data_IF_793026973405
#
_entry.id   IF_793026973405
#
_cell.length_a   1.000
_cell.length_b   1.000
_cell.length_c   1.000
_cell.angle_alpha   90.00
_cell.angle_beta   90.00
_cell.angle_gamma   90.00
#
_symmetry.space_group_name_H-M   'P 1'
#
loop_
_entity.id
_entity.type
_entity.pdbx_description
1 polymer ?
#
# COMPACT_ATOMS: atom_id res chain seq x y z
N UNK A 1 -17.70 5.86 -26.00
CA UNK A 1 -17.78 5.75 -24.49
C UNK A 1 -16.60 4.58 -23.90
N UNK A 2 -15.42 5.83 -23.64
CA UNK A 2 -13.97 5.01 -23.19
C UNK A 2 -15.05 4.72 -21.15
N UNK A 3 -15.37 3.14 -21.07
CA UNK A 3 -14.98 3.03 -20.08
C UNK A 3 -13.71 2.93 -19.85
N UNK A 4 -13.20 3.75 -18.50
CA UNK A 4 -11.93 3.71 -17.68
C UNK A 4 -12.43 3.12 -16.96
N UNK A 5 -11.94 1.29 -17.18
CA UNK A 5 -12.09 0.07 -15.74
C UNK A 5 -12.53 0.39 -14.80
N UNK A 6 -13.49 0.89 -13.71
CA UNK A 6 -13.52 1.45 -12.19
C UNK A 6 -12.41 -0.06 -11.19
N UNK A 7 -11.52 0.73 -10.72
CA UNK A 7 -10.82 -0.46 -10.19
C UNK A 7 -11.98 -1.20 -9.61
N UNK A 8 -11.30 -2.78 -9.42
CA UNK A 8 -12.41 -3.70 -8.14
C UNK A 8 -12.44 -3.07 -6.52
N UNK A 9 -13.13 -3.32 -5.88
CA UNK A 9 -13.35 -3.27 -4.56
C UNK A 9 -12.35 -2.98 -4.14
N UNK A 10 -11.65 -4.16 -4.12
CA UNK A 10 -10.59 -4.41 -2.96
C UNK A 10 -8.94 -3.98 -4.15
N UNK A 11 -8.97 -3.79 -5.06
CA UNK A 11 -7.59 -2.85 -5.60
C UNK A 11 -7.99 -1.29 -5.73
N UNK A 12 -8.93 -0.34 -5.29
CA UNK A 12 -9.07 0.53 -4.92
C UNK A 12 -8.89 0.62 -3.37
N UNK A 13 -9.21 -0.51 -2.36
CA UNK A 13 -8.77 -0.42 -1.33
C UNK A 13 -7.26 -0.46 -0.96
N UNK A 14 -6.73 -2.21 -1.82
CA UNK A 14 -5.14 -1.50 -1.42
C UNK A 14 -4.58 -0.34 -2.11
N UNK A 15 -4.60 0.51 -3.37
CA UNK A 15 -4.26 1.52 -3.75
C UNK A 15 -4.37 2.83 -2.56
N UNK A 16 -5.26 2.67 -1.50
CA UNK A 16 -5.47 3.98 -0.82
C UNK A 16 -4.74 3.11 0.49
N UNK A 17 -4.88 2.36 0.97
CA UNK A 17 -3.64 1.34 1.40
C UNK A 17 -2.03 1.70 1.62
N UNK A 18 -1.89 1.54 0.01
CA UNK A 18 -0.38 2.23 -0.04
C UNK A 18 -0.28 3.48 -0.39
N UNK A 19 -0.86 4.54 -0.54
CA UNK A 19 -1.01 5.49 -0.36
C UNK A 19 -0.71 6.09 1.15
N UNK A 20 -1.50 5.81 2.36
CA UNK A 20 -1.21 5.41 3.72
C UNK A 20 -0.11 4.76 4.05
N UNK A 21 0.66 3.66 3.64
CA UNK A 21 1.96 3.65 3.98
C UNK A 21 3.03 4.35 3.09
N UNK A 22 2.74 5.18 1.97
CA UNK A 22 3.97 5.88 1.50
C UNK A 22 3.63 7.48 2.18
N UNK A 23 2.91 7.67 3.34
CA UNK A 23 2.47 8.95 3.99
C UNK A 23 3.08 8.53 5.21
N UNK A 24 3.13 7.23 6.09
CA UNK A 24 3.95 6.76 7.30
C UNK A 24 5.29 6.90 6.86
N UNK A 25 5.60 6.19 5.82
CA UNK A 25 7.03 6.29 5.29
C UNK A 25 7.58 7.88 5.10
N UNK A 26 6.68 9.06 4.36
CA UNK A 26 7.43 10.43 4.72
C UNK A 26 7.48 11.04 5.98
N UNK A 27 6.44 10.47 6.71
CA UNK A 27 6.47 11.26 7.99
C UNK A 27 7.79 10.87 9.22
N UNK A 28 8.18 9.55 8.67
CA UNK A 28 9.14 8.63 9.40
C UNK A 28 10.36 9.18 8.98
N UNK A 29 10.74 10.07 7.64
CA UNK A 29 11.68 10.06 7.36
C UNK A 29 11.84 12.06 7.30
N UNK A 30 10.95 12.90 7.46
CA UNK A 30 11.25 13.73 8.46
C UNK A 30 11.59 14.15 9.63
N UNK A 31 10.77 12.82 9.96
CA UNK A 31 11.14 12.94 12.18
C UNK A 31 9.93 13.85 12.32
N UNK A 32 9.35 14.17 12.05
CA UNK A 32 8.52 15.30 12.89
C UNK A 32 7.46 14.64 13.82
N UNK A 33 8.23 14.61 15.21
CA UNK A 33 7.73 14.65 16.42
C UNK A 33 6.43 13.72 16.10
N UNK A 34 5.42 14.27 16.70
CA UNK A 34 4.25 12.77 17.11
C UNK A 34 4.06 11.91 15.87
N UNK A 35 3.75 12.86 14.67
CA UNK A 35 3.42 12.41 13.69
C UNK A 35 4.24 10.99 12.71
N UNK A 36 5.42 11.27 13.13
CA UNK A 36 6.51 10.31 13.62
C UNK A 36 6.54 8.91 13.99
N UNK A 37 5.96 9.42 15.33
CA UNK A 37 5.89 8.10 16.67
C UNK A 37 4.08 7.42 15.86
N UNK A 38 3.09 8.52 15.51
CA UNK A 38 1.78 7.54 15.00
C UNK A 38 1.97 6.78 13.81
N UNK A 39 2.90 7.21 12.63
CA UNK A 39 3.09 6.68 11.81
C UNK A 39 4.04 5.02 12.03
N UNK A 40 4.84 5.73 12.80
CA UNK A 40 5.92 4.09 13.45
C UNK A 40 4.64 3.51 13.45
N UNK A 41 3.80 3.27 14.36
CA UNK A 41 2.69 2.54 15.42
C UNK A 41 1.99 2.19 13.74
N UNK A 42 1.31 2.73 13.22
CA UNK A 42 0.17 2.29 12.29
C UNK A 42 1.00 1.66 10.93
N UNK A 43 2.24 2.15 10.66
CA UNK A 43 2.68 1.49 9.58
C UNK A 43 2.77 -0.19 9.24
N UNK A 44 3.12 -0.68 10.58
CA UNK A 44 3.17 -2.35 10.83
C UNK A 44 1.37 -2.98 10.23
N UNK A 45 0.12 -2.00 10.89
CA UNK A 45 -1.04 -2.13 10.64
C UNK A 45 -1.31 -1.92 9.48
N UNK A 46 -1.24 -0.76 7.98
CA UNK A 46 -1.45 -1.42 6.98
C UNK A 46 -0.88 -1.77 6.06
N UNK A 47 0.88 -2.49 6.61
CA UNK A 47 1.24 -3.51 5.96
C UNK A 47 0.56 -4.81 5.81
N UNK A 48 0.52 -4.82 7.22
CA UNK A 48 -0.48 -6.17 7.03
C UNK A 48 -2.01 -6.31 6.66
N UNK A 49 -2.57 -5.10 6.51
CA UNK A 49 -3.69 -5.34 5.83
C UNK A 49 -3.35 -5.44 4.34
N UNK A 50 -2.50 -4.97 4.02
CA UNK A 50 -2.61 -4.54 2.29
C UNK A 50 -2.26 -6.03 1.79
N UNK A 51 -1.44 -6.61 2.69
CA UNK A 51 -0.90 -7.79 2.55
C UNK A 51 -1.89 -9.13 2.39
N UNK A 52 -2.78 -8.84 3.53
CA UNK A 52 -4.19 -9.48 3.27
C UNK A 52 -5.02 -9.70 2.15
N UNK A 53 -5.48 -8.06 1.60
CA UNK A 53 -5.99 -7.92 0.51
C UNK A 53 -5.28 -8.34 -0.52
N UNK A 54 -3.64 -8.27 -0.86
CA UNK A 54 -3.11 -9.16 -1.66
C UNK A 54 -3.29 -10.33 -1.81
N UNK A 55 -3.58 -10.94 -0.60
CA UNK A 55 -3.37 -12.60 -0.98
C UNK A 55 -4.62 -13.07 -1.28
N UNK A 56 -5.44 -12.09 -1.02
CA UNK A 56 -7.12 -12.48 -1.29
C UNK A 56 -7.82 -11.95 -2.48
N UNK A 57 -7.00 -11.55 -3.63
CA UNK A 57 -7.18 -10.88 -4.98
C UNK A 57 -6.55 -12.46 -5.68
N UNK A 58 -7.72 -12.28 -7.02
CA UNK A 58 -7.25 -12.85 -7.97
C UNK A 58 -6.29 -12.63 -8.57
N UNK A 59 -5.65 -13.09 -10.07
CA UNK A 59 -4.41 -12.69 -10.84
C UNK A 59 -5.14 -11.95 -11.52
N UNK A 60 -6.48 -11.41 -11.99
CA UNK A 60 -6.72 -10.46 -12.78
C UNK A 60 -6.41 -9.02 -11.69
N UNK A 61 -7.35 -8.90 -10.45
CA UNK A 61 -7.00 -7.92 -9.66
C UNK A 61 -5.33 -7.69 -9.67
N UNK A 62 -4.74 -8.48 -8.79
CA UNK A 62 -3.19 -8.16 -8.88
C UNK A 62 -2.57 -7.71 -9.73
N UNK A 63 -2.70 -8.03 -11.07
CA UNK A 63 -2.50 -7.28 -12.87
C UNK A 63 -2.69 -5.83 -12.68
N UNK A 64 -3.94 -5.82 -11.87
CA UNK A 64 -4.92 -4.51 -12.56
C UNK A 64 -4.20 -3.49 -11.40
N UNK A 65 -3.79 -4.13 -10.15
CA UNK A 65 -3.08 -3.56 -9.12
C UNK A 65 -1.71 -3.06 -9.22
N UNK A 66 -1.15 -4.06 -10.34
CA UNK A 66 0.46 -3.61 -10.39
C UNK A 66 0.75 -2.69 -11.50
N UNK A 67 -0.56 -2.83 -12.23
CA UNK A 67 -0.68 -2.05 -13.67
C UNK A 67 -0.34 -0.36 -13.20
N UNK A 68 -1.38 -0.29 -11.54
CA UNK A 68 -1.34 0.71 -11.28
C UNK A 68 -0.94 1.27 -10.43
N UNK A 69 0.20 0.93 -9.63
CA UNK A 69 1.20 1.05 -8.50
C UNK A 69 2.50 1.34 -9.75
N UNK A 70 3.41 2.40 -8.82
CA UNK A 70 4.68 2.87 -9.72
C UNK A 70 5.42 1.42 -9.59
N UNK A 71 6.00 1.57 -10.61
CA UNK A 71 7.44 0.69 -10.96
C UNK A 71 8.14 0.72 -10.55
N UNK A 72 8.34 0.06 -9.09
CA UNK A 72 9.51 0.37 -8.36
C UNK A 72 8.84 0.03 -6.61
N UNK A 73 7.74 0.12 -6.16
CA UNK A 73 7.43 -0.01 -4.93
C UNK A 73 7.09 -1.12 -4.68
N UNK A 74 6.02 -1.96 -5.50
CA UNK A 74 5.84 -3.42 -4.95
C UNK A 74 6.79 -3.67 -4.28
N UNK A 75 8.49 -3.97 -4.36
CA UNK A 75 8.95 -5.15 -3.94
C UNK A 75 9.79 -4.03 -2.44
N UNK A 76 9.48 -2.91 -2.01
CA UNK A 76 9.99 -1.99 -1.14
C UNK A 76 9.09 -2.24 0.56
N UNK A 77 8.20 -2.58 0.11
CA UNK A 77 7.01 -3.24 0.84
C UNK A 77 7.03 -4.72 1.46
N UNK A 78 7.45 -5.38 0.32
CA UNK A 78 7.69 -7.07 0.58
C UNK A 78 9.01 -7.39 1.17
N UNK A 79 10.15 -6.41 1.53
CA UNK A 79 11.41 -6.59 1.90
C UNK A 79 11.69 -5.64 2.86
N UNK A 80 11.36 -6.02 3.96
CA UNK A 80 11.67 -5.57 5.50
C UNK A 80 11.55 -6.57 6.37
N UNK A 81 12.42 -7.01 6.92
CA UNK A 81 13.17 -8.04 7.86
C UNK A 81 12.24 -7.68 9.00
N UNK A 82 11.70 -9.30 9.29
CA UNK A 82 10.49 -10.02 10.14
C UNK A 82 11.36 -9.61 11.84
N UNK A 83 11.57 -8.41 12.24
CA UNK A 83 12.16 -8.68 13.70
C UNK A 83 11.48 -9.01 15.08
#
# INVERSE_FOLDING_TARGET
MNHDPQPSTRVAQALQIHRSIAACHAHLARSDGIHALTAALMLPCYRAEFERLVLAMSAAETNELTSLLPVGEARQSLSLPRA
#
